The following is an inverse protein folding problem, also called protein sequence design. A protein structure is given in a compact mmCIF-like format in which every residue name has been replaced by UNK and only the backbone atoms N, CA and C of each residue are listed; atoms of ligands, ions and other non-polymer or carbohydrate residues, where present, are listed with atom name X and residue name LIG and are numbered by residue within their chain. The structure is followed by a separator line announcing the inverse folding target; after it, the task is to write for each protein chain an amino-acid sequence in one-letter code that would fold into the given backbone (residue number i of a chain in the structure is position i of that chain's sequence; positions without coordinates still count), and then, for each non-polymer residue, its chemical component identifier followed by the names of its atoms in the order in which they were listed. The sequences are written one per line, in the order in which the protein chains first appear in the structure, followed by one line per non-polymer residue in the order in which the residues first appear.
data_IF_227954640081
#
_entry.id   IF_227954640081
#
_cell.length_a   1.000
_cell.length_b   1.000
_cell.length_c   1.000
_cell.angle_alpha   90.00
_cell.angle_beta   90.00
_cell.angle_gamma   90.00
#
_symmetry.space_group_name_H-M   'P 1'
#
loop_
_entity.id
_entity.type
_entity.pdbx_description
1 polymer ?
#
# COMPACT_ATOMS: atom_id res chain seq x y z
N UNK A 1 -22.76 -7.14 4.40
CA UNK A 1 -21.93 -6.09 3.93
C UNK A 1 -21.49 -5.30 2.99
N UNK A 2 -21.73 -4.26 2.87
CA UNK A 2 -22.43 -3.30 1.72
C UNK A 2 -21.35 -2.90 1.45
N UNK A 3 -19.96 -3.12 1.22
CA UNK A 3 -18.44 -3.11 1.02
C UNK A 3 -18.64 -1.97 -0.49
N UNK A 4 -18.62 -0.91 0.22
CA UNK A 4 -18.57 0.40 -1.63
C UNK A 4 -16.92 0.47 -1.81
N UNK A 5 -16.66 -0.08 -2.21
CA UNK A 5 -15.05 -0.53 -3.07
C UNK A 5 -15.40 0.58 -3.99
N UNK A 6 -14.33 1.32 -3.93
CA UNK A 6 -14.41 2.29 -5.21
C UNK A 6 -12.79 2.61 -5.30
N UNK A 7 -12.02 3.42 -6.07
CA UNK A 7 -10.72 3.70 -6.38
C UNK A 7 -10.03 4.21 -5.42
N UNK A 8 -10.39 5.10 -4.44
CA UNK A 8 -9.69 5.39 -3.55
C UNK A 8 -9.65 4.56 -2.40
N UNK A 9 -10.45 3.63 -1.87
CA UNK A 9 -10.37 2.63 -1.02
C UNK A 9 -9.82 1.08 -1.70
N UNK A 10 -10.01 1.22 -2.87
CA UNK A 10 -8.74 0.22 -3.72
C UNK A 10 -7.52 0.19 -3.58
N UNK A 11 -7.03 1.82 -3.84
CA UNK A 11 -5.51 2.27 -3.59
C UNK A 11 -4.90 2.16 -2.15
N UNK A 12 -5.97 2.68 -1.33
CA UNK A 12 -5.58 2.27 0.00
C UNK A 12 -4.79 1.16 0.79
N UNK A 13 -6.00 0.39 -0.18
CA UNK A 13 -5.62 -1.20 -0.08
C UNK A 13 -4.68 -1.57 -0.18
N UNK A 14 -4.28 -1.03 -2.02
CA UNK A 14 -2.95 -1.60 -1.94
C UNK A 14 -1.58 -0.98 -1.14
N UNK A 15 -1.85 0.01 -0.96
CA UNK A 15 -0.50 0.85 -0.15
C UNK A 15 -0.45 -0.24 1.23
N UNK A 16 -1.12 -0.33 1.61
CA UNK A 16 -1.35 -1.01 3.07
C UNK A 16 -0.92 -2.61 2.65
N UNK A 17 -0.87 -3.17 1.34
CA UNK A 17 -0.39 -4.24 1.69
C UNK A 17 1.26 -4.37 0.65
N UNK A 18 1.35 -3.02 0.70
CA UNK A 18 2.94 -3.08 0.66
C UNK A 18 3.64 -3.31 1.98
N UNK A 19 3.61 -1.73 2.08
CA UNK A 19 3.78 -0.80 3.65
C UNK A 19 3.20 -0.52 4.91
N UNK A 20 1.71 -1.07 4.79
CA UNK A 20 0.92 -1.00 5.79
C UNK A 20 0.95 -2.09 6.73
N UNK A 21 1.40 -2.16 8.46
CA UNK A 21 1.11 -3.01 9.18
C UNK A 21 -0.18 -2.65 10.03
N UNK A 22 -0.88 -3.58 10.77
CA UNK A 22 -1.83 -3.38 11.39
C UNK A 22 -1.13 -4.89 12.63
N UNK A 23 -0.81 -4.24 13.72
CA UNK A 23 -0.67 -5.01 14.80
C UNK A 23 -1.28 -4.10 16.39
N UNK A 24 -1.65 -5.77 17.40
CA UNK A 24 -2.24 -4.97 18.39
C UNK A 24 -1.45 -4.86 19.94
N UNK A 25 -1.45 -3.77 20.34
CA UNK A 25 -0.77 -3.72 21.91
C UNK A 25 -1.51 -4.56 23.01
N UNK A 26 -1.31 -3.61 24.09
CA UNK A 26 -2.45 -4.56 25.34
C UNK A 26 -3.14 -3.77 25.39
N UNK A 27 -3.36 -1.91 24.78
CA UNK A 27 -4.41 -1.21 24.86
C UNK A 27 -5.03 -1.37 23.48
N UNK A 28 -4.65 -1.29 22.51
CA UNK A 28 -5.10 -1.06 21.57
C UNK A 28 -5.01 -1.75 20.03
N UNK A 29 -5.90 -1.58 18.97
CA UNK A 29 -5.54 -2.32 17.72
C UNK A 29 -4.73 -0.86 17.12
N UNK A 30 -3.03 -0.97 16.45
CA UNK A 30 -2.38 0.00 16.01
C UNK A 30 -2.52 -0.25 14.70
N UNK A 31 -2.70 0.94 13.39
CA UNK A 31 -2.86 0.89 12.07
C UNK A 31 -1.40 1.40 11.96
N UNK A 32 -0.63 1.45 10.93
CA UNK A 32 0.72 2.16 10.70
C UNK A 32 0.77 1.44 9.36
N UNK A 33 1.45 3.31 8.12
CA UNK A 33 2.04 3.01 7.01
C UNK A 33 3.25 3.85 7.34
N UNK A 34 4.60 3.05 7.43
CA UNK A 34 5.51 4.02 7.26
C UNK A 34 6.32 4.19 6.15
N UNK A 35 7.30 4.85 5.63
CA UNK A 35 8.49 4.64 4.76
C UNK A 35 9.85 5.57 5.35
N UNK A 36 11.05 6.11 4.53
CA UNK A 36 11.79 6.53 4.53
C UNK A 36 11.81 8.12 4.69
N UNK A 37 12.58 8.93 5.36
CA UNK A 37 12.63 10.60 5.37
C UNK A 37 12.15 11.01 4.25
N UNK A 38 12.83 10.67 2.97
CA UNK A 38 12.82 11.43 1.76
C UNK A 38 11.38 10.85 1.11
N UNK A 39 10.25 10.30 2.16
CA UNK A 39 8.85 9.93 1.38
C UNK A 39 8.02 10.87 1.75
N UNK A 40 8.72 12.26 2.81
CA UNK A 40 7.77 13.01 3.48
C UNK A 40 6.44 13.78 2.63
N UNK A 41 6.99 14.44 1.45
CA UNK A 41 6.34 14.80 0.44
C UNK A 41 5.47 14.13 -0.18
N UNK A 42 5.42 12.86 -0.08
CA UNK A 42 4.50 11.73 -0.71
C UNK A 42 3.50 11.46 0.62
N UNK A 43 3.97 11.54 1.96
CA UNK A 43 2.33 11.34 2.51
C UNK A 43 1.63 12.56 2.75
N UNK A 44 1.90 13.61 2.73
CA UNK A 44 1.58 15.06 2.41
C UNK A 44 0.55 15.14 1.53
N UNK A 45 1.08 15.08 0.17
CA UNK A 45 0.97 15.21 -0.47
C UNK A 45 -0.52 13.91 -1.74
N UNK A 46 -0.09 13.05 -1.26
CA UNK A 46 -0.70 11.57 -1.41
C UNK A 46 -1.52 10.97 -0.02
N UNK A 47 -0.78 10.72 0.69
CA UNK A 47 -1.33 10.22 1.92
C UNK A 47 -2.18 9.97 2.31
N UNK A 48 -2.26 11.58 3.22
CA UNK A 48 -2.89 12.18 3.80
C UNK A 48 -4.39 12.52 3.49
N UNK A 49 -4.74 13.66 2.21
CA UNK A 49 -5.42 13.30 1.42
C UNK A 49 -6.56 12.25 1.48
N UNK A 50 -5.77 10.79 0.78
CA UNK A 50 -6.65 10.04 0.60
C UNK A 50 -7.08 9.90 1.81
N UNK A 51 -6.60 9.45 2.75
CA UNK A 51 -6.71 9.05 4.04
C UNK A 51 -8.24 10.07 4.55
N UNK A 52 -8.10 11.35 4.67
CA UNK A 52 -9.07 12.46 4.74
C UNK A 52 -10.25 12.06 3.97
N UNK A 53 -9.94 11.81 3.08
CA UNK A 53 -11.21 11.35 2.22
C UNK A 53 -12.49 10.52 2.30
N UNK A 54 -11.28 9.55 2.58
CA UNK A 54 -12.11 8.24 3.02
C UNK A 54 -12.68 8.26 4.34
N UNK A 55 -11.87 8.48 5.57
CA UNK A 55 -12.16 8.47 6.97
C UNK A 55 -12.60 9.73 7.22
N UNK A 56 -13.06 10.91 6.56
CA UNK A 56 -13.19 12.56 7.04
C UNK A 56 -13.12 12.94 8.26
N UNK A 57 -11.59 12.82 8.12
CA UNK A 57 -10.52 13.22 9.74
C UNK A 57 -9.31 13.41 9.33
N UNK A 58 -8.83 14.42 10.03
CA UNK A 58 -7.38 15.00 9.90
C UNK A 58 -6.46 13.88 10.71
N UNK A 59 -5.10 13.40 9.27
CA UNK A 59 -3.99 12.71 10.06
C UNK A 59 -2.98 13.43 9.86
N UNK A 60 -1.76 13.35 10.66
CA UNK A 60 -0.80 14.02 11.01
C UNK A 60 0.20 12.83 10.86
N UNK A 61 0.89 12.95 9.57
CA UNK A 61 2.25 11.91 9.59
C UNK A 61 3.35 12.58 10.02
N UNK A 62 4.09 11.91 11.17
CA UNK A 62 5.09 12.10 12.32
C UNK A 62 5.83 11.65 11.80
N UNK A 63 7.79 12.07 12.79
CA UNK A 63 8.66 11.69 12.58
C UNK A 63 8.86 10.41 14.01
N UNK A 64 9.43 9.44 13.01
CA UNK A 64 9.47 8.15 14.72
C UNK A 64 10.97 8.13 14.43
N UNK A 65 11.69 8.13 15.44
CA UNK A 65 12.91 7.41 16.03
C UNK A 65 12.90 6.06 15.19
N UNK A 66 13.28 5.60 14.37
CA UNK A 66 13.52 3.86 14.14
C UNK A 66 14.31 3.40 14.40
N UNK A 67 15.49 4.00 15.60
CA UNK A 67 16.66 3.17 15.58
C UNK A 67 17.62 3.51 14.47
N UNK A 68 18.55 2.86 14.08
CA UNK A 68 19.26 2.98 13.11
C UNK A 68 18.69 4.08 11.74
N UNK A 69 17.61 3.69 11.62
CA UNK A 69 16.72 4.09 10.59
C UNK A 69 15.77 5.33 10.61
N UNK A 70 15.82 6.75 10.86
CA UNK A 70 14.67 7.56 11.40
C UNK A 70 13.76 6.75 9.97
N UNK A 71 12.37 7.25 10.54
CA UNK A 71 10.98 7.02 9.16
C UNK A 71 10.09 7.75 9.97
N UNK A 72 9.24 8.04 8.67
CA UNK A 72 8.62 9.13 8.50
C UNK A 72 6.70 8.14 8.19
N UNK A 73 5.81 8.25 8.95
CA UNK A 73 4.71 8.31 8.48
C UNK A 73 3.75 8.37 9.07
N UNK A 74 2.58 7.59 9.22
CA UNK A 74 1.03 7.64 9.72
C UNK A 74 1.28 6.51 10.84
N UNK A 75 0.81 6.92 12.03
CA UNK A 75 0.53 5.81 13.09
C UNK A 75 -0.59 6.28 13.48
N UNK A 76 -2.17 5.29 13.84
CA UNK A 76 -3.19 5.55 14.41
C UNK A 76 -3.71 4.09 15.48
N UNK A 77 -4.75 4.70 16.34
CA UNK A 77 -5.15 3.44 16.96
C UNK A 77 -6.80 3.81 16.59
N UNK A 78 -7.30 4.80 15.90
CA UNK A 78 -8.58 5.21 15.45
C UNK A 78 -9.52 4.46 15.62
N UNK A 79 -10.53 3.41 16.14
CA UNK A 79 -11.41 3.18 15.72
C UNK A 79 -11.68 2.45 14.42
N UNK A 80 -12.37 4.11 13.55
CA UNK A 80 -12.88 3.63 12.44
C UNK A 80 -11.50 3.19 11.22
N UNK A 81 -10.62 3.16 12.15
CA UNK A 81 -8.90 2.88 10.65
C UNK A 81 -8.56 1.95 11.07
N UNK A 82 -8.53 1.04 12.46
CA UNK A 82 -8.34 -0.03 11.98
C UNK A 82 -9.17 -0.83 12.26
N UNK A 83 -10.63 -1.29 12.38
CA UNK A 83 -11.69 -1.64 12.06
C UNK A 83 -11.97 -1.43 10.77
N UNK A 84 -11.42 -0.48 9.63
CA UNK A 84 -12.03 -0.54 8.12
C UNK A 84 -11.17 -1.41 7.89
N UNK A 85 -9.49 -1.64 8.26
CA UNK A 85 -8.77 -2.47 7.74
C UNK A 85 -9.31 -4.23 8.10
N UNK A 86 -9.52 -4.43 9.48
CA UNK A 86 -10.52 -5.22 9.77
C UNK A 86 -11.40 -5.91 8.94
N UNK A 87 -12.41 -4.97 8.71
CA UNK A 87 -13.26 -5.52 8.02
C UNK A 87 -13.07 -5.71 6.14
N UNK A 88 -11.98 -5.45 6.05
CA UNK A 88 -11.41 -5.91 4.93
C UNK A 88 -10.75 -7.15 4.55
N UNK A 89 -10.46 -7.82 5.69
CA UNK A 89 -9.60 -8.81 6.14
C UNK A 89 -8.48 -9.14 6.51
N UNK A 90 -7.87 -8.02 6.54
CA UNK A 90 -6.84 -7.44 6.93
C UNK A 90 -6.50 -7.71 8.95
N UNK A 91 -5.84 -9.11 9.54
CA UNK A 91 -5.67 -9.55 10.50
C UNK A 91 -4.67 -8.78 11.04
N UNK A 92 -4.22 -8.60 12.15
CA UNK A 92 -2.96 -7.70 12.93
C UNK A 92 -1.84 -9.24 12.76
N UNK A 93 -0.90 -8.88 13.23
CA UNK A 93 0.49 -9.86 13.03
C UNK A 93 2.03 -9.89 11.84
N UNK A 94 2.29 -10.67 11.37
CA UNK A 94 3.29 -10.64 10.66
C UNK A 94 2.72 -11.52 9.71
N UNK A 95 3.12 -10.94 7.99
CA UNK A 95 2.43 -11.06 6.73
C UNK A 95 3.55 -11.12 5.64
N UNK A 96 4.62 -11.28 5.87
CA UNK A 96 6.04 -11.24 4.84
C UNK A 96 5.58 -12.41 3.49
N UNK A 97 5.18 -13.18 4.14
CA UNK A 97 5.14 -14.44 3.35
C UNK A 97 3.92 -14.88 2.49
N UNK A 98 2.78 -14.35 3.42
CA UNK A 98 1.38 -14.74 2.70
C UNK A 98 0.45 -13.63 2.68
N UNK A 99 0.91 -12.50 2.28
CA UNK A 99 0.20 -11.67 1.56
C UNK A 99 -0.35 -11.93 0.26
N UNK A 100 -1.68 -11.53 -0.35
CA UNK A 100 -1.89 -11.97 -1.33
C UNK A 100 -2.78 -10.91 -1.64
N UNK A 101 -2.93 -10.60 -3.05
CA UNK A 101 -4.39 -9.64 -3.79
C UNK A 101 -5.80 -10.12 -3.12
N UNK A 102 -6.58 -9.37 -2.59
CA UNK A 102 -7.98 -9.58 -2.00
C UNK A 102 -8.35 -10.43 -3.00
N UNK A 103 -9.41 -11.38 -2.88
CA UNK A 103 -10.36 -11.97 -3.71
C UNK A 103 -11.68 -10.86 -4.36
N UNK A 104 -11.86 -10.12 -3.15
CA UNK A 104 -12.45 -9.11 -3.89
C UNK A 104 -12.14 -7.76 -4.89
N UNK A 105 -10.84 -7.77 -4.57
CA UNK A 105 -10.23 -7.38 -5.82
C UNK A 105 -9.68 -7.49 -6.90
N UNK A 106 -9.94 -8.76 -6.92
CA UNK A 106 -9.48 -9.80 -8.06
C UNK A 106 -10.54 -9.48 -9.12
N UNK A 107 -11.77 -9.71 -8.72
CA UNK A 107 -13.05 -9.90 -8.89
C UNK A 107 -14.06 -8.53 -9.42
N UNK A 108 -13.20 -7.47 -8.97
CA UNK A 108 -13.58 -6.05 -9.09
C UNK A 108 -13.30 -5.82 -10.98
N UNK A 109 -14.17 -4.72 -11.20
CA UNK A 109 -14.10 -4.01 -12.25
C UNK A 109 -12.53 -3.15 -12.73
N UNK A 110 -11.77 -3.27 -14.06
CA UNK A 110 -11.05 -2.73 -14.25
C UNK A 110 -10.20 -1.14 -13.71
N UNK A 111 -11.27 -0.15 -12.87
CA UNK A 111 -10.84 0.54 -12.34
C UNK A 111 -10.18 0.67 -10.57
N UNK A 112 -10.52 -0.43 -10.55
CA UNK A 112 -10.69 -0.67 -9.17
C UNK A 112 -9.71 -1.67 -9.33
N UNK A 113 -9.11 -2.18 -9.64
CA UNK A 113 -7.74 -3.11 -10.27
C UNK A 113 -7.13 -2.26 -10.40
N UNK A 114 -6.71 -1.22 -10.93
CA UNK A 114 -5.92 0.03 -11.16
C UNK A 114 -5.22 0.91 -9.89
N UNK A 115 -6.88 1.20 -9.88
CA UNK A 115 -6.38 1.87 -8.15
C UNK A 115 -5.32 0.91 -7.26
N UNK A 116 -5.91 -0.10 -7.50
CA UNK A 116 -5.07 -1.38 -6.26
C UNK A 116 -3.68 -1.15 -6.71
N UNK A 117 -3.46 -1.52 -7.89
CA UNK A 117 -1.93 -1.62 -8.02
C UNK A 117 -1.19 -0.41 -8.02
N UNK A 118 -2.10 1.03 -8.53
CA UNK A 118 -1.14 1.72 -8.39
C UNK A 118 -0.92 2.11 -6.73
N UNK A 119 -1.46 1.78 -6.02
CA UNK A 119 -1.48 1.74 -4.23
C UNK A 119 -0.52 0.70 -4.19
N UNK A 120 -0.96 -0.33 -4.17
CA UNK A 120 0.83 -1.19 -4.53
C UNK A 120 1.81 -0.71 -4.70
N UNK A 121 2.01 -0.16 -6.08
CA UNK A 121 3.17 0.39 -7.21
C UNK A 121 3.92 1.03 -5.95
N UNK A 122 3.10 2.45 -5.47
CA UNK A 122 3.69 3.51 -4.85
C UNK A 122 4.78 3.37 -3.78
N UNK A 123 4.20 2.00 -3.25
CA UNK A 123 4.64 0.98 -2.03
C UNK A 123 6.08 0.46 -1.92
N UNK A 124 5.71 -0.36 -3.21
CA UNK A 124 6.76 -1.80 -3.43
C UNK A 124 7.23 -1.96 -4.98
N UNK A 125 7.06 -0.68 -5.18
CA UNK A 125 7.38 -0.86 -6.61
C UNK A 125 8.54 -0.04 -7.06
N UNK A 126 8.90 -0.38 -8.22
CA UNK A 126 10.49 0.53 -8.43
C UNK A 126 10.00 1.07 -10.02
N UNK A 127 10.49 2.17 -9.82
CA UNK A 127 11.20 2.71 -11.51
C UNK A 127 12.45 2.68 -11.64
N UNK A 128 13.26 2.09 -12.37
CA UNK A 128 14.56 2.01 -13.12
C UNK A 128 15.01 1.98 -14.10
N UNK A 129 15.94 2.64 -14.61
CA UNK A 129 16.83 3.17 -16.17
C UNK A 129 17.56 1.99 -16.80
N UNK A 130 17.47 1.09 -16.83
CA UNK A 130 18.41 -0.29 -17.93
C UNK A 130 19.51 1.19 -18.70
N UNK A 131 20.68 0.15 -18.65
CA UNK A 131 21.42 0.55 -19.72
C UNK A 131 21.18 0.20 -20.82
N UNK A 132 21.21 1.17 -22.23
CA UNK A 132 21.37 0.88 -23.34
C UNK A 132 22.42 0.23 -23.88
N UNK A 133 22.58 -0.16 -25.52
CA UNK A 133 24.00 -0.77 -25.77
C UNK A 133 24.84 0.23 -25.85
N UNK A 134 24.60 1.38 -25.64
CA UNK A 134 25.26 2.45 -25.21
C UNK A 134 26.10 2.80 -24.18
N UNK A 135 25.53 2.12 -23.06
CA UNK A 135 25.66 2.24 -21.80
C UNK A 135 24.77 3.26 -20.97
N UNK A 136 24.02 3.86 -21.60
CA UNK A 136 23.22 5.05 -20.88
C UNK A 136 22.30 4.66 -20.56
N UNK A 137 21.41 5.02 -19.44
CA UNK A 137 20.73 4.79 -18.37
C UNK A 137 18.91 5.40 -19.06
N UNK A 138 18.61 4.94 -20.27
CA UNK A 138 17.33 5.23 -20.63
C UNK A 138 16.52 4.80 -20.80
N UNK A 139 16.23 3.15 -21.03
CA UNK A 139 15.42 2.43 -20.98
C UNK A 139 14.55 1.95 -19.35
N UNK A 140 13.70 2.81 -19.25
CA UNK A 140 12.44 2.52 -18.21
C UNK A 140 12.02 1.30 -17.90
N UNK A 141 12.07 0.43 -16.92
CA UNK A 141 11.46 -0.69 -16.33
C UNK A 141 10.76 -0.31 -15.44
N UNK A 142 9.34 -0.86 -15.30
CA UNK A 142 8.65 -1.29 -13.94
C UNK A 142 8.77 -2.59 -12.80
N UNK A 143 8.82 -2.42 -12.26
CA UNK A 143 9.23 -4.01 -11.22
C UNK A 143 8.46 -3.76 -10.04
N UNK A 144 8.38 -4.82 -9.59
CA UNK A 144 7.30 -5.55 -8.69
C UNK A 144 8.19 -6.25 -7.62
N UNK A 145 8.71 -6.12 -6.44
CA UNK A 145 9.45 -7.23 -5.70
C UNK A 145 8.59 -7.18 -4.57
N UNK A 146 8.05 -8.82 -3.43
CA UNK A 146 7.73 -9.21 -2.73
C UNK A 146 8.13 -10.29 -2.25
N UNK A 147 8.29 -10.67 -1.16
CA UNK A 147 8.69 -12.26 -0.35
C UNK A 147 7.81 -13.31 -0.41
N UNK A 148 6.25 -12.50 -1.22
CA UNK A 148 5.45 -13.76 -1.58
C UNK A 148 5.38 -13.92 -2.58
N UNK A 149 5.51 -15.55 -3.28
CA UNK A 149 5.21 -15.53 -4.23
C UNK A 149 3.86 -15.61 -5.31
N UNK A 150 2.70 -16.16 -4.21
CA UNK A 150 1.39 -15.56 -4.15
C UNK A 150 1.01 -14.06 -4.47
N UNK A 151 1.84 -13.42 -4.43
CA UNK A 151 1.52 -12.04 -4.51
C UNK A 151 1.71 -11.30 -6.02
N UNK A 152 3.14 -11.98 -6.02
CA UNK A 152 3.47 -11.94 -7.70
C UNK A 152 2.71 -12.77 -8.50
N UNK A 153 2.55 -13.46 -8.49
CA UNK A 153 1.70 -14.35 -9.54
C UNK A 153 0.28 -13.76 -9.76
N UNK A 154 -0.14 -13.45 -8.48
CA UNK A 154 -1.74 -12.31 -8.75
C UNK A 154 -1.84 -11.64 -9.05
N UNK A 155 0.09 -10.10 -9.26
CA UNK A 155 -0.31 -9.16 -9.58
C UNK A 155 0.02 -9.26 -11.21
N UNK A 156 1.07 -10.53 -12.21
CA UNK A 156 1.23 -11.16 -13.36
C UNK A 156 0.07 -10.97 -14.01
N UNK A 157 -1.30 -11.82 -12.94
CA UNK A 157 -2.64 -12.38 -13.32
C UNK A 157 -3.77 -11.01 -13.46
N UNK A 158 -3.15 -9.87 -12.85
CA UNK A 158 -4.32 -8.94 -12.65
C UNK A 158 -3.94 -7.70 -13.67
N UNK A 159 -2.46 -7.83 -14.47
CA UNK A 159 -1.67 -6.81 -15.30
C UNK A 159 -2.06 -7.51 -16.84
N UNK A 160 -1.96 -8.62 -16.81
CA UNK A 160 -2.31 -9.48 -18.37
C UNK A 160 -3.94 -9.04 -18.09
N UNK A 161 -4.15 -8.92 -17.59
CA UNK A 161 -5.59 -8.84 -17.52
C UNK A 161 -6.71 -7.35 -17.90
N UNK A 162 -5.92 -6.40 -16.99
CA UNK A 162 -6.20 -5.20 -17.08
C UNK A 162 -5.71 -4.40 -18.32
N UNK A 163 -4.50 -5.16 -19.39
CA UNK A 163 -4.06 -4.72 -20.60
C UNK A 163 -3.70 -3.27 -20.32
N UNK A 164 -2.55 -3.28 -19.58
CA UNK A 164 -1.78 -2.29 -19.36
C UNK A 164 -0.68 -1.83 -20.84
#
# INVERSE_FOLDING_TARGET
MDKRLNPKISELIGTHRGNGTLYKTDWSLVWELRGSLKEKEYYYKNIVPLMISIFKTKFTPKFRSGGKNDCFGIQTSKKKVTSFFINYGFNPGRKTNTIKIPEFIKKSNKKIKLAFIRGYFDTDGCLRFDKNKKGVHNYPKIEFTSASKQMIIDLTNLLKKTRL
#
